data_IF_829315703514
#
_entry.id   IF_829315703514
#
_cell.length_a   1.000
_cell.length_b   1.000
_cell.length_c   1.000
_cell.angle_alpha   90.00
_cell.angle_beta   90.00
_cell.angle_gamma   90.00
#
_symmetry.space_group_name_H-M   'P 1'
#
loop_
_entity.id
_entity.type
_entity.pdbx_description
1 polymer ?
#
# COMPACT_ATOMS: atom_id res chain seq x y z
N UNK A 1 7.23 -14.93 0.50
CA UNK A 1 6.27 -14.37 -0.83
C UNK A 1 4.98 -14.36 -0.86
N UNK A 2 4.30 -15.23 0.02
CA UNK A 2 2.86 -14.54 0.74
C UNK A 2 2.57 -13.15 0.88
N UNK A 3 3.06 -13.06 2.31
CA UNK A 3 2.87 -11.42 3.15
C UNK A 3 3.00 -10.35 2.37
N UNK A 4 4.54 -10.47 1.71
CA UNK A 4 4.38 -9.26 0.90
C UNK A 4 3.95 -9.20 -0.44
N UNK A 5 3.32 -9.99 -1.10
CA UNK A 5 2.15 -9.42 -1.59
C UNK A 5 0.90 -9.48 -1.41
N UNK A 6 0.75 -9.85 0.03
CA UNK A 6 -1.09 -9.64 0.51
C UNK A 6 -0.65 -8.51 0.78
N UNK A 7 0.49 -7.67 1.23
CA UNK A 7 0.73 -6.53 2.21
C UNK A 7 0.34 -5.21 0.78
N UNK A 8 1.40 -5.42 -0.19
CA UNK A 8 0.90 -4.47 -1.75
C UNK A 8 -0.36 -4.88 -1.88
N UNK A 9 -0.75 -5.69 -2.12
CA UNK A 9 -2.49 -5.75 -2.59
C UNK A 9 -3.45 -5.20 -2.28
N UNK A 10 -2.96 -5.19 -0.69
CA UNK A 10 -4.51 -4.83 0.32
C UNK A 10 -3.44 -3.20 0.65
N UNK A 11 -2.52 -2.84 0.44
CA UNK A 11 -2.21 -1.44 0.42
C UNK A 11 -2.97 -0.43 -1.17
N UNK A 12 -2.26 -1.08 -1.96
CA UNK A 12 -3.12 -0.89 -3.26
C UNK A 12 -4.82 -0.40 -3.17
N UNK A 13 -5.20 -1.66 -2.50
CA UNK A 13 -7.32 -1.76 -2.26
C UNK A 13 -6.87 -0.06 -1.83
N UNK A 14 -6.36 -0.28 -0.64
CA UNK A 14 -6.79 1.03 0.30
C UNK A 14 -6.49 2.17 -0.17
N UNK A 15 -4.82 2.54 -0.92
CA UNK A 15 -4.97 3.83 -1.76
C UNK A 15 -5.92 4.26 -2.58
N UNK A 16 -6.54 3.26 -3.80
CA UNK A 16 -7.57 3.65 -4.55
C UNK A 16 -9.00 3.73 -3.81
N UNK A 17 -9.56 2.78 -2.89
CA UNK A 17 -10.42 3.65 -1.85
C UNK A 17 -10.17 4.90 -1.85
N UNK A 18 -8.96 4.96 -0.93
CA UNK A 18 -8.66 6.30 -0.13
C UNK A 18 -8.90 7.69 -1.54
N UNK A 19 -8.18 7.35 -2.77
CA UNK A 19 -8.21 8.38 -3.35
C UNK A 19 -9.80 8.75 -4.21
N UNK A 20 -10.52 7.25 -4.45
CA UNK A 20 -12.23 7.46 -4.85
C UNK A 20 -12.49 8.56 -3.58
N UNK A 21 -12.44 8.46 -2.26
CA UNK A 21 -12.66 9.03 -0.94
C UNK A 21 -12.57 10.79 -1.37
N UNK A 22 -11.33 10.90 -1.55
CA UNK A 22 -10.60 12.37 -1.73
C UNK A 22 -11.68 13.04 -3.00
N UNK A 23 -11.78 12.38 -3.83
CA UNK A 23 -12.22 12.64 -5.07
C UNK A 23 -13.85 13.40 -4.69
N UNK A 24 -14.25 12.29 -4.04
CA UNK A 24 -16.06 12.60 -3.69
C UNK A 24 -16.03 13.60 -2.34
N UNK A 25 -15.33 13.72 -1.36
CA UNK A 25 -14.92 15.15 -0.52
C UNK A 25 -14.89 15.97 -1.04
N UNK A 26 -14.16 16.14 -1.96
CA UNK A 26 -14.11 17.85 -2.72
C UNK A 26 -15.44 18.02 -3.48
N UNK A 27 -16.84 16.99 -3.65
CA UNK A 27 -17.90 17.32 -3.99
C UNK A 27 -18.70 17.39 -3.60
N UNK A 28 -18.31 16.95 -1.90
CA UNK A 28 -19.19 16.84 -0.63
C UNK A 28 -18.98 18.01 -0.12
N UNK A 29 -19.80 18.67 0.80
CA UNK A 29 -19.95 19.70 1.41
C UNK A 29 -19.48 19.68 3.01
N UNK A 30 -19.49 18.11 3.34
CA UNK A 30 -19.27 17.64 4.23
C UNK A 30 -17.98 16.69 4.63
N UNK A 31 -17.28 16.53 3.85
CA UNK A 31 -16.41 15.57 3.73
C UNK A 31 -15.13 16.23 4.74
N UNK A 32 -14.38 15.12 5.49
CA UNK A 32 -13.32 15.50 5.88
C UNK A 32 -11.70 14.91 5.22
N UNK A 33 -11.27 16.07 4.73
CA UNK A 33 -10.11 15.93 3.95
C UNK A 33 -8.85 15.00 4.72
N UNK A 34 -8.94 15.06 6.09
CA UNK A 34 -7.40 14.91 6.96
C UNK A 34 -7.67 13.49 6.51
N UNK A 35 -8.84 12.58 7.15
CA UNK A 35 -8.94 11.34 6.89
C UNK A 35 -8.60 10.59 5.64
N UNK A 36 -9.06 11.20 4.77
CA UNK A 36 -8.43 10.33 3.38
C UNK A 36 -7.11 10.68 3.01
N UNK A 37 -6.54 11.53 3.26
CA UNK A 37 -5.23 11.96 3.12
C UNK A 37 -4.14 11.24 3.67
N UNK A 38 -4.77 10.74 5.27
CA UNK A 38 -3.86 10.07 6.08
C UNK A 38 -4.24 8.48 6.20
N UNK A 39 -5.53 7.73 5.25
CA UNK A 39 -5.68 6.89 4.57
C UNK A 39 -4.98 6.20 3.82
N UNK A 40 -4.84 7.61 2.58
CA UNK A 40 -3.77 7.63 1.55
C UNK A 40 -2.48 7.33 1.58
N UNK A 41 -2.27 8.07 2.72
CA UNK A 41 -0.94 7.67 3.18
C UNK A 41 -0.29 6.42 4.49
N UNK A 42 -1.23 5.30 4.78
CA UNK A 42 -1.16 4.48 4.98
C UNK A 42 -1.07 3.37 4.08
N UNK A 43 -2.05 3.67 3.16
CA UNK A 43 -1.92 2.86 1.99
C UNK A 43 -0.90 2.86 0.82
N UNK A 44 -0.19 3.68 0.60
CA UNK A 44 1.32 3.91 0.30
C UNK A 44 2.20 2.98 1.10
N UNK A 45 2.16 3.33 2.48
CA UNK A 45 3.31 2.92 3.32
C UNK A 45 3.18 1.48 3.35
N UNK A 46 2.26 0.62 3.23
CA UNK A 46 1.47 -0.63 3.19
C UNK A 46 2.09 -1.00 1.81
N UNK A 47 1.93 -0.57 1.05
CA UNK A 47 2.17 -1.09 -0.42
C UNK A 47 3.86 -0.73 -0.59
N UNK A 48 4.61 0.21 0.01
CA UNK A 48 5.91 0.20 -0.11
C UNK A 48 6.81 -0.54 0.86
N UNK A 49 6.19 -1.00 1.71
CA UNK A 49 6.78 -1.98 2.87
C UNK A 49 6.12 -4.05 1.80
N UNK A 50 5.13 -3.65 1.76
CA UNK A 50 4.53 -4.88 0.62
C UNK A 50 5.83 -5.02 -0.38
N UNK A 51 6.34 -4.07 -1.24
CA UNK A 51 7.76 -4.07 -2.07
C UNK A 51 9.16 -4.96 -1.47
N UNK A 52 9.31 -3.86 -0.25
CA UNK A 52 10.79 -4.49 0.39
C UNK A 52 11.05 -5.71 0.84
N UNK A 53 9.37 -5.85 1.49
CA UNK A 53 9.49 -7.63 2.08
C UNK A 53 9.23 -8.58 0.35
N UNK A 54 8.83 -8.22 -0.38
CA UNK A 54 9.03 -8.66 -1.73
C UNK A 54 10.66 -8.77 -2.13
N UNK A 55 11.30 -7.59 -2.54
CA UNK A 55 12.58 -7.84 -2.47
C UNK A 55 13.66 -8.22 -2.09
N UNK A 56 13.26 -8.12 -0.30
CA UNK A 56 14.74 -9.10 0.81
C UNK A 56 14.16 -10.42 0.78
N UNK A 57 12.73 -11.27 0.30
CA UNK A 57 12.42 -12.66 -0.07
C UNK A 57 13.00 -13.03 -1.39
N UNK A 58 13.02 -12.14 -2.37
CA UNK A 58 14.10 -12.54 -3.57
C UNK A 58 15.49 -12.68 -3.32
N UNK A 59 15.57 -11.65 -2.93
CA UNK A 59 17.19 -11.33 -2.44
C UNK A 59 18.16 -12.61 -1.56
N UNK A 60 17.17 -13.16 -0.41
CA UNK A 60 17.66 -14.11 0.19
C UNK A 60 17.70 -15.39 -0.92
N UNK A 61 16.57 -15.91 -1.57
CA UNK A 61 16.11 -16.48 -2.24
C UNK A 61 17.35 -16.67 -3.65
N UNK A 62 18.15 -15.74 -3.62
CA UNK A 62 19.51 -15.60 -4.76
C UNK A 62 20.79 -16.08 -4.18
N UNK A 63 21.16 -15.60 -2.83
CA UNK A 63 21.91 -15.97 -1.96
C UNK A 63 21.98 -17.53 -1.67
N UNK A 64 20.99 -18.17 -1.13
CA UNK A 64 20.70 -19.50 -1.16
C UNK A 64 21.06 -21.05 -2.37
N UNK A 65 21.13 -19.80 -3.60
CA UNK A 65 21.28 -20.48 -4.97
C UNK A 65 22.44 -20.51 -4.95
N UNK A 66 23.57 -19.69 -4.81
CA UNK A 66 24.80 -19.13 -4.73
C UNK A 66 26.11 -20.23 -3.73
N UNK A 67 25.17 -20.60 -2.55
CA UNK A 67 26.29 -21.91 -1.73
C UNK A 67 25.82 -22.96 -2.51
#
# INVERSE_FOLDING_TARGET
MFVGRALYILGLLVVFFSLIALIMILFSNNGNLLISFFALLNGFMAMGIGDIVIDLNHRKKLENRSN
#
